data_IF_391342302183
#
_entry.id   IF_391342302183
#
_cell.length_a   1.000
_cell.length_b   1.000
_cell.length_c   1.000
_cell.angle_alpha   90.00
_cell.angle_beta   90.00
_cell.angle_gamma   90.00
#
_symmetry.space_group_name_H-M   'P 1'
#
loop_
_entity.id
_entity.type
_entity.pdbx_description
1 polymer ?
#
# COMPACT_ATOMS: atom_id res chain seq x y z
N UNK A 1 5.65 2.16 -32.08
CA UNK A 1 4.01 1.49 -32.11
C UNK A 1 3.55 1.10 -30.96
N UNK A 2 2.63 1.96 -30.43
CA UNK A 2 2.09 2.18 -29.40
C UNK A 2 0.52 0.59 -29.21
N UNK A 3 1.19 0.02 -28.77
CA UNK A 3 -0.01 -1.23 -28.21
C UNK A 3 -0.75 -0.90 -27.55
N UNK A 4 -2.09 -1.17 -28.01
CA UNK A 4 -3.16 -0.51 -27.18
C UNK A 4 -3.83 -1.82 -26.66
N UNK A 5 -4.10 -2.34 -25.51
CA UNK A 5 -4.74 -3.40 -25.23
C UNK A 5 -6.54 -3.25 -25.47
N UNK A 6 -6.87 -4.42 -26.30
CA UNK A 6 -8.08 -4.15 -26.12
C UNK A 6 -8.78 -5.79 -26.32
N UNK A 7 -10.13 -5.94 -26.35
CA UNK A 7 -10.97 -6.67 -25.81
C UNK A 7 -10.51 -7.90 -26.24
N UNK A 8 -9.97 -7.85 -27.48
CA UNK A 8 -9.48 -9.02 -28.71
C UNK A 8 -8.44 -9.73 -27.50
N UNK A 9 -7.55 -8.63 -27.67
CA UNK A 9 -6.24 -9.22 -27.05
C UNK A 9 -6.21 -10.14 -25.28
N UNK A 10 -7.40 -9.21 -24.56
CA UNK A 10 -7.84 -9.39 -22.98
C UNK A 10 -8.63 -10.75 -23.39
N UNK A 11 -9.47 -11.50 -24.07
CA UNK A 11 -9.74 -12.63 -24.65
C UNK A 11 -8.46 -14.02 -25.06
N UNK A 12 -7.56 -13.41 -25.53
CA UNK A 12 -6.70 -14.56 -25.41
C UNK A 12 -5.64 -14.42 -24.62
N UNK A 13 -5.62 -13.67 -23.63
CA UNK A 13 -4.72 -13.56 -22.19
C UNK A 13 -5.25 -14.97 -21.27
N UNK A 14 -4.56 -15.70 -21.03
CA UNK A 14 -5.26 -17.21 -20.06
C UNK A 14 -4.27 -16.66 -18.92
N UNK A 15 -4.43 -17.17 -18.06
CA UNK A 15 -4.14 -17.00 -16.05
C UNK A 15 -2.74 -17.62 -16.66
N UNK A 16 -1.36 -16.45 -16.50
CA UNK A 16 0.22 -16.74 -16.91
C UNK A 16 0.91 -17.45 -15.33
N UNK A 17 0.16 -17.08 -14.54
CA UNK A 17 0.45 -17.95 -13.38
C UNK A 17 -0.47 -17.77 -12.06
N UNK A 18 -0.56 -19.20 -11.14
CA UNK A 18 -1.62 -18.61 -9.93
C UNK A 18 -1.09 -19.34 -9.20
N UNK A 19 -0.99 -18.49 -7.86
CA UNK A 19 -0.44 -18.69 -6.37
C UNK A 19 -1.17 -18.73 -5.68
N UNK A 20 -0.90 -19.97 -4.83
CA UNK A 20 -2.27 -20.63 -3.90
C UNK A 20 -1.41 -20.81 -2.33
N UNK A 21 -0.57 -20.27 -2.11
CA UNK A 21 -0.32 -19.85 -0.57
C UNK A 21 -0.83 -19.40 0.58
N UNK A 22 -1.60 -18.30 0.39
CA UNK A 22 -2.61 -17.47 0.92
C UNK A 22 -3.28 -18.63 1.31
N UNK A 23 -3.60 -18.55 2.76
CA UNK A 23 -4.92 -19.47 3.37
C UNK A 23 -6.07 -18.86 3.98
N UNK A 24 -5.94 -17.46 3.68
CA UNK A 24 -6.76 -16.78 3.96
C UNK A 24 -7.38 -15.44 2.32
N UNK A 25 -8.24 -15.04 2.71
CA UNK A 25 -8.74 -13.70 1.83
C UNK A 25 -7.16 -12.65 1.56
N UNK A 26 -7.08 -12.24 0.29
CA UNK A 26 -6.30 -11.55 0.09
C UNK A 26 -6.82 -10.25 -0.25
N UNK A 27 -6.43 -8.96 0.85
CA UNK A 27 -6.73 -8.14 0.90
C UNK A 27 -6.52 -6.59 -0.31
N UNK A 28 -4.95 -7.20 -0.29
CA UNK A 28 -4.42 -5.95 -0.89
C UNK A 28 -2.79 -6.46 -1.74
N UNK A 29 -2.48 -6.02 -2.57
CA UNK A 29 -1.69 -6.70 -3.74
C UNK A 29 -0.67 -5.68 -4.25
N UNK A 30 0.75 -5.45 -4.54
CA UNK A 30 1.08 -5.03 -5.07
C UNK A 30 2.65 -5.20 -5.88
N UNK A 31 2.73 -4.74 -7.19
CA UNK A 31 4.22 -5.57 -7.91
C UNK A 31 5.19 -4.10 -7.65
N UNK A 32 6.10 -5.22 -7.04
CA UNK A 32 7.97 -4.05 -6.84
C UNK A 32 7.65 -3.27 -8.15
N UNK A 33 8.11 -2.20 -8.55
CA UNK A 33 8.30 -1.37 -9.58
C UNK A 33 9.21 -2.00 -10.52
N UNK A 34 10.54 -2.35 -10.14
CA UNK A 34 11.95 -2.79 -10.94
C UNK A 34 11.74 -4.10 -10.73
N UNK A 35 11.87 -4.21 -9.66
CA UNK A 35 12.09 -5.97 -9.29
C UNK A 35 10.88 -6.63 -9.76
N UNK A 36 11.63 -8.73 -10.10
CA UNK A 36 10.25 -8.83 -10.10
C UNK A 36 9.42 -10.01 -8.61
N UNK A 37 9.17 -9.05 -8.48
CA UNK A 37 8.30 -9.31 -6.99
C UNK A 37 6.77 -8.95 -7.00
N UNK A 38 6.35 -9.58 -5.95
CA UNK A 38 4.88 -9.25 -5.97
C UNK A 38 4.55 -9.36 -4.53
N UNK A 39 4.04 -8.47 -3.67
CA UNK A 39 3.55 -8.63 -2.46
C UNK A 39 2.13 -8.39 -2.31
N UNK A 40 1.71 -9.67 -1.16
CA UNK A 40 0.44 -9.86 -1.09
C UNK A 40 -0.01 -9.63 0.42
N UNK A 41 -0.69 -9.05 1.14
CA UNK A 41 -1.61 -8.97 2.46
C UNK A 41 -2.75 -9.90 2.42
N UNK A 42 -3.01 -10.18 3.46
CA UNK A 42 -4.23 -11.47 3.90
C UNK A 42 -4.97 -11.25 4.84
N UNK A 43 -5.96 -11.52 5.11
CA UNK A 43 -6.75 -11.91 6.61
C UNK A 43 -6.25 -12.19 7.36
N UNK A 44 -5.60 -13.58 7.14
CA UNK A 44 -4.99 -14.65 8.34
C UNK A 44 -3.25 -13.60 8.75
N UNK A 45 -3.34 -12.35 8.68
CA UNK A 45 -2.33 -11.41 9.01
C UNK A 45 -0.32 -11.50 7.93
N UNK A 46 -0.88 -12.63 7.40
CA UNK A 46 0.18 -13.13 6.32
C UNK A 46 0.34 -11.88 5.37
N UNK A 47 1.98 -11.82 4.98
CA UNK A 47 2.49 -10.97 4.47
C UNK A 47 3.50 -11.79 3.62
N UNK A 48 2.67 -12.52 2.22
CA UNK A 48 3.47 -13.83 0.79
C UNK A 48 4.25 -12.35 -0.19
N UNK A 49 5.83 -12.97 -0.32
CA UNK A 49 6.25 -12.26 -1.12
C UNK A 49 6.51 -13.19 -2.13
N UNK A 50 6.26 -13.21 -3.52
CA UNK A 50 6.67 -14.12 -4.39
C UNK A 50 7.80 -13.10 -5.83
N UNK A 51 8.44 -14.00 -5.84
CA UNK A 51 9.31 -14.09 -7.20
C UNK A 51 8.16 -14.27 -8.93
N UNK A 52 8.14 -12.79 -9.47
CA UNK A 52 7.20 -12.74 -10.58
C UNK A 52 7.62 -13.65 -11.71
N UNK A 53 8.96 -13.49 -11.90
CA UNK A 53 9.68 -14.43 -13.09
C UNK A 53 9.67 -16.04 -13.29
N UNK A 54 10.06 -16.11 -11.43
CA UNK A 54 9.84 -17.53 -11.03
C UNK A 54 8.36 -18.42 -10.52
N UNK A 55 7.55 -17.38 -10.45
CA UNK A 55 6.40 -17.54 -10.17
C UNK A 55 6.38 -18.26 -8.74
N UNK A 56 7.34 -18.12 -7.72
CA UNK A 56 7.44 -18.72 -6.80
C UNK A 56 7.36 -18.43 -5.64
N UNK A 57 7.10 -18.67 -4.14
CA UNK A 57 6.60 -18.15 -3.02
C UNK A 57 8.05 -17.92 -2.63
N UNK A 58 8.77 -16.51 -2.16
CA UNK A 58 10.04 -16.57 -1.40
C UNK A 58 9.81 -16.36 -0.11
N UNK A 59 9.11 -15.15 0.59
CA UNK A 59 8.92 -14.93 2.06
C UNK A 59 7.48 -15.19 2.40
N UNK A 60 7.44 -15.61 3.33
CA UNK A 60 6.08 -15.37 4.11
C UNK A 60 6.44 -14.92 5.80
N UNK A 61 5.68 -14.01 6.00
CA UNK A 61 6.12 -13.16 6.96
C UNK A 61 4.66 -12.66 7.90
N UNK A 62 4.36 -12.79 8.90
CA UNK A 62 3.14 -12.68 9.86
C UNK A 62 3.11 -11.42 10.74
N UNK A 63 2.41 -10.68 10.49
CA UNK A 63 2.13 -9.71 11.28
C UNK A 63 0.97 -9.82 12.48
N UNK A 64 0.93 -10.81 13.46
CA UNK A 64 0.15 -11.49 13.61
C UNK A 64 -0.18 -10.47 15.41
N UNK A 65 0.29 -9.85 15.68
CA UNK A 65 -0.02 -8.80 16.72
C UNK A 65 -0.81 -7.49 16.22
N UNK A 66 -0.73 -7.12 15.06
CA UNK A 66 -1.20 -5.74 14.32
C UNK A 66 -1.96 -6.13 13.03
N UNK A 67 -2.01 -6.66 12.83
CA UNK A 67 -2.85 -7.53 11.31
C UNK A 67 -2.14 -6.80 10.16
N UNK A 68 -2.50 -6.81 9.04
CA UNK A 68 -1.85 -6.15 7.52
C UNK A 68 -3.49 -6.08 6.79
N UNK A 69 -3.27 -5.48 6.14
CA UNK A 69 -4.04 -4.74 5.26
C UNK A 69 -3.60 -3.82 4.35
N UNK A 70 -4.25 -2.77 3.13
CA UNK A 70 -3.36 -2.19 1.95
C UNK A 70 -2.20 -1.93 2.03
N UNK A 71 -1.29 -3.04 1.50
CA UNK A 71 0.22 -3.09 1.10
C UNK A 71 0.88 -2.98 -0.65
N UNK A 72 1.62 -1.80 -0.05
CA UNK A 72 2.48 -1.48 -1.37
C UNK A 72 4.06 -1.88 -1.17
N UNK A 73 5.06 -1.89 -2.25
CA UNK A 73 6.08 -1.97 -2.28
C UNK A 73 7.08 -0.55 -2.28
N UNK A 74 8.16 -0.61 -1.57
CA UNK A 74 8.54 0.83 -1.55
C UNK A 74 9.57 1.04 -2.86
N UNK A 75 10.67 1.96 -2.89
CA UNK A 75 11.53 2.08 -3.84
C UNK A 75 12.50 1.00 -3.41
N UNK A 76 12.91 0.38 -2.51
CA UNK A 76 13.39 -0.88 -2.11
C UNK A 76 13.22 -2.64 -2.07
N UNK A 77 13.74 -3.21 -2.56
CA UNK A 77 13.54 -4.41 -2.96
C UNK A 77 13.10 -5.07 -1.35
N UNK A 78 12.88 -4.89 -0.51
CA UNK A 78 12.93 -6.24 0.48
C UNK A 78 12.06 -5.01 1.51
N UNK A 79 11.58 -4.28 0.58
CA UNK A 79 11.11 -3.07 1.87
C UNK A 79 9.44 -2.95 1.52
N UNK A 80 8.41 -3.24 2.13
CA UNK A 80 7.02 -2.93 2.21
C UNK A 80 6.75 -1.85 2.94
N UNK A 81 5.40 -0.96 2.79
CA UNK A 81 4.53 -0.21 3.44
C UNK A 81 2.96 -1.08 3.52
N UNK A 82 2.87 -1.34 4.66
CA UNK A 82 1.20 -1.85 5.06
C UNK A 82 0.74 -1.10 6.23
N UNK A 83 -0.53 -0.72 5.67
CA UNK A 83 -1.41 -0.61 7.24
C UNK A 83 -1.59 -1.91 8.61
N UNK A 84 -2.01 -1.51 9.16
CA UNK A 84 -2.54 -2.51 10.50
C UNK A 84 -3.92 -2.38 10.73
N UNK A 85 -4.36 -3.19 10.96
CA UNK A 85 -6.22 -3.99 11.43
C UNK A 85 -6.25 -4.05 12.72
N UNK A 86 -5.19 -4.92 13.44
CA UNK A 86 -5.30 -4.87 14.65
C UNK A 86 -5.29 -3.75 15.60
N UNK A 87 -5.73 -3.65 16.97
CA UNK A 87 -5.71 -2.80 17.87
C UNK A 87 -4.50 -3.21 18.49
N UNK A 88 -3.37 -2.96 19.14
CA UNK A 88 -2.56 -3.50 19.86
C UNK A 88 -3.83 -4.23 21.37
N UNK A 89 -2.78 -5.28 21.90
CA UNK A 89 -3.96 -5.97 22.66
C UNK A 89 -3.91 -5.34 24.01
N UNK A 90 -4.93 -4.97 24.49
CA UNK A 90 -5.21 -4.00 25.57
C UNK A 90 -4.59 -2.46 25.69
N UNK A 91 -4.85 -1.78 24.49
CA UNK A 91 -4.72 -0.53 23.90
C UNK A 91 -6.02 0.08 23.98
N UNK A 92 -6.49 1.42 24.44
CA UNK A 92 -7.67 2.03 24.89
C UNK A 92 -7.01 3.22 23.51
N UNK A 93 -5.91 3.36 23.02
CA UNK A 93 -5.61 4.05 22.02
C UNK A 93 -6.37 3.45 20.97
N UNK A 94 -7.43 4.70 19.93
CA UNK A 94 -8.44 4.63 19.10
C UNK A 94 -7.47 5.28 17.53
N UNK A 95 -6.02 5.41 18.02
CA UNK A 95 -5.35 5.69 16.22
C UNK A 95 -4.48 4.14 16.14
N UNK A 96 -5.22 3.59 16.30
CA UNK A 96 -4.33 2.07 16.06
C UNK A 96 -4.02 1.40 14.51
N UNK A 97 -4.68 2.19 13.54
CA UNK A 97 -4.55 2.35 11.97
C UNK A 97 -3.28 3.06 11.97
N UNK A 98 -2.03 2.25 11.98
CA UNK A 98 -0.89 2.37 12.01
C UNK A 98 -0.04 2.25 10.71
N UNK A 99 0.39 3.33 9.64
CA UNK A 99 1.19 2.51 8.56
C UNK A 99 2.89 2.22 9.08
N UNK A 100 3.30 0.49 8.63
CA UNK A 100 4.51 -0.02 8.86
C UNK A 100 5.01 0.39 7.83
N UNK A 101 6.71 0.61 7.99
CA UNK A 101 8.11 0.54 7.84
C UNK A 101 8.56 -0.87 7.95
N UNK A 102 8.59 -1.84 7.01
CA UNK A 102 8.86 -3.22 7.50
C UNK A 102 9.95 -3.61 6.51
N UNK A 103 11.36 -4.04 6.73
CA UNK A 103 12.41 -5.09 5.71
C UNK A 103 11.75 -6.21 6.16
N UNK A 104 11.19 -6.58 5.04
CA UNK A 104 10.83 -8.32 5.22
C UNK A 104 11.80 -9.49 4.96
N UNK A 105 13.02 -8.98 4.82
CA UNK A 105 14.08 -10.03 4.72
C UNK A 105 14.95 -10.35 6.00
N UNK A 106 14.64 -9.01 7.01
CA UNK A 106 15.26 -8.96 8.27
C UNK A 106 14.56 -9.25 8.84
N UNK A 107 13.42 -9.12 8.63
CA UNK A 107 11.61 -9.08 9.29
C UNK A 107 12.50 -7.89 10.37
N UNK A 108 12.75 -7.23 10.02
CA UNK A 108 12.70 -5.73 10.78
C UNK A 108 11.33 -4.45 10.80
N UNK A 109 11.01 -3.90 11.94
CA UNK A 109 10.34 -3.01 11.31
C UNK A 109 11.32 -1.64 11.68
N UNK A 110 11.71 -0.62 10.46
CA UNK A 110 12.43 0.24 10.24
C UNK A 110 11.63 1.33 10.69
N UNK A 111 10.11 1.24 10.70
CA UNK A 111 9.16 2.64 11.24
C UNK A 111 7.99 2.74 11.15
N UNK A 112 7.16 3.43 11.92
CA UNK A 112 5.61 3.25 11.74
C UNK A 112 4.99 4.74 12.15
N UNK A 113 4.22 5.10 11.64
CA UNK A 113 3.38 6.19 10.94
C UNK A 113 1.70 6.26 11.69
N UNK A 114 1.80 7.02 12.80
CA UNK A 114 0.34 6.85 13.09
C UNK A 114 -0.37 8.66 13.26
N UNK A 115 -1.58 8.21 13.11
CA UNK A 115 -2.72 9.71 13.23
C UNK A 115 -3.81 9.25 13.25
N UNK A 116 -3.65 7.94 12.12
CA UNK A 116 -5.11 7.50 11.40
C UNK A 116 -5.67 6.72 12.03
N UNK A 117 -7.57 6.77 12.51
CA UNK A 117 -8.35 6.98 13.36
C UNK A 117 -9.78 5.74 12.92
N UNK A 118 -9.44 5.34 11.51
CA UNK A 118 -10.09 4.67 10.43
C UNK A 118 -8.99 3.46 9.47
N UNK A 119 -9.56 2.78 9.96
CA UNK A 119 -9.29 1.76 8.25
C UNK A 119 -8.67 2.49 6.99
N UNK A 120 -7.86 2.29 6.61
CA UNK A 120 -7.02 2.68 5.19
C UNK A 120 -8.26 2.31 4.09
N UNK A 121 -8.78 3.38 3.30
CA UNK A 121 -9.06 3.12 1.67
C UNK A 121 -8.14 2.76 0.42
N UNK A 122 -7.27 3.39 0.73
CA UNK A 122 -5.69 3.59 -0.27
C UNK A 122 -4.72 3.73 0.64
N UNK A 123 -3.04 3.33 -0.10
CA UNK A 123 -2.32 3.61 0.63
C UNK A 123 -1.48 3.48 -0.94
N UNK A 124 -0.70 4.93 -1.28
CA UNK A 124 -0.05 4.86 -2.15
C UNK A 124 1.70 5.37 -2.24
N UNK A 125 2.11 4.51 -3.12
CA UNK A 125 3.32 5.04 -2.85
C UNK A 125 4.26 5.91 -3.97
N UNK A 126 4.80 6.93 -3.95
CA UNK A 126 5.22 7.85 -4.88
C UNK A 126 6.01 7.40 -5.70
N UNK A 127 6.43 7.16 -6.88
CA UNK A 127 7.04 6.89 -8.31
C UNK A 127 8.21 7.17 -7.82
N UNK A 128 8.78 8.64 -7.68
CA UNK A 128 10.00 9.11 -7.61
C UNK A 128 10.32 9.14 -6.21
N UNK A 129 9.89 9.96 -5.47
CA UNK A 129 10.31 10.30 -4.36
C UNK A 129 10.18 8.99 -2.90
N UNK A 130 10.84 9.31 -1.72
CA UNK A 130 10.53 8.94 -0.80
C UNK A 130 9.22 9.03 -0.17
N UNK A 131 8.12 9.63 -0.57
CA UNK A 131 6.99 10.38 0.04
C UNK A 131 5.61 8.93 -0.34
N UNK A 132 5.19 8.84 0.59
CA UNK A 132 3.49 8.27 0.57
C UNK A 132 2.35 8.75 0.66
N UNK A 133 1.36 8.71 0.24
CA UNK A 133 -0.26 8.98 0.83
C UNK A 133 -1.13 7.67 0.99
N UNK A 134 -1.62 8.34 2.09
CA UNK A 134 -2.84 7.37 2.67
C UNK A 134 -4.39 8.11 2.78
N UNK A 135 -5.05 7.05 2.46
CA UNK A 135 -6.93 7.81 2.96
C UNK A 135 -7.15 6.73 3.26
N UNK A 136 -8.29 7.46 4.11
CA UNK A 136 -9.03 6.79 5.66
C UNK A 136 -10.21 7.08 5.52
N UNK A 137 -11.52 5.87 5.87
CA UNK A 137 -12.38 5.96 6.77
C UNK A 137 -12.68 7.40 7.42
N UNK A 138 -11.28 7.72 8.59
CA UNK A 138 -11.44 8.83 9.24
C UNK A 138 -11.59 9.95 8.41
N UNK A 139 -12.13 9.81 7.38
CA UNK A 139 -12.53 11.09 6.68
C UNK A 139 -11.26 12.16 5.77
N UNK A 140 -10.25 11.32 6.55
CA UNK A 140 -8.61 12.52 6.23
C UNK A 140 -7.86 11.77 5.02
N UNK A 141 -6.62 12.15 4.29
CA UNK A 141 -5.59 11.68 3.05
C UNK A 141 -4.66 12.92 4.32
N UNK A 142 -3.56 11.95 4.12
CA UNK A 142 -2.54 11.94 4.73
C UNK A 142 -1.36 11.64 4.37
N UNK A 143 -0.35 12.72 3.45
CA UNK A 143 0.46 12.89 2.93
C UNK A 143 1.71 12.65 4.12
N UNK A 144 2.69 11.64 4.00
CA UNK A 144 4.14 11.34 4.38
C UNK A 144 5.03 11.07 4.13
N UNK A 145 6.25 11.34 4.96
CA UNK A 145 7.91 11.49 4.30
C UNK A 145 8.47 10.03 5.31
N UNK A 146 8.88 8.96 4.28
CA UNK A 146 9.13 7.66 4.42
C UNK A 146 10.23 8.24 5.67
N UNK A 147 11.16 8.73 5.56
CA UNK A 147 12.48 9.15 6.35
C UNK A 147 11.75 10.01 7.65
N UNK A 148 10.81 10.28 7.89
CA UNK A 148 10.49 11.08 9.12
C UNK A 148 8.92 10.16 9.44
N UNK A 149 8.96 10.41 11.03
CA UNK A 149 7.55 9.88 11.95
C UNK A 149 6.25 10.88 11.70
N UNK A 150 6.54 12.11 11.07
CA UNK A 150 5.41 13.12 11.10
C UNK A 150 4.85 13.50 9.80
N UNK A 151 3.29 13.16 10.22
CA UNK A 151 2.76 14.18 8.62
C UNK A 151 2.96 14.95 8.19
N UNK A 152 3.09 15.13 7.22
CA UNK A 152 3.60 16.26 6.56
C UNK A 152 2.31 17.38 5.79
N UNK A 153 1.09 16.65 5.56
CA UNK A 153 0.42 17.48 4.98
C UNK A 153 -1.47 16.69 5.10
N UNK A 154 -2.06 17.12 5.52
CA UNK A 154 -3.10 16.75 6.43
C UNK A 154 -4.38 17.39 5.00
N UNK A 155 -5.27 16.42 4.71
CA UNK A 155 -6.44 16.96 3.78
C UNK A 155 -7.38 16.53 4.48
N UNK A 156 -8.99 17.00 5.10
CA UNK A 156 -10.16 16.84 5.08
C UNK A 156 -10.85 16.25 3.96
N UNK A 157 -11.47 15.12 3.74
CA UNK A 157 -11.83 14.56 2.54
C UNK A 157 -13.66 14.81 3.08
N UNK A 158 -14.98 14.75 2.37
CA UNK A 158 -16.03 14.37 3.03
C UNK A 158 -15.62 12.92 2.10
N UNK A 159 -16.70 11.97 2.82
CA UNK A 159 -17.15 10.60 2.56
C UNK A 159 -15.97 9.49 2.81
N UNK A 160 -15.80 8.44 1.59
CA UNK A 160 -14.63 7.79 1.37
C UNK A 160 -13.56 8.16 0.85
N UNK A 161 -12.84 8.72 0.97
CA UNK A 161 -11.38 9.25 0.33
C UNK A 161 -10.27 7.81 -0.26
N UNK A 162 -10.08 8.53 -1.42
CA UNK A 162 -8.71 7.18 -2.04
C UNK A 162 -8.13 8.04 -2.71
N UNK A 163 -6.80 8.27 -3.21
CA UNK A 163 -5.40 8.52 -3.05
C UNK A 163 -4.35 8.13 -3.97
N UNK A 164 -3.72 8.62 -5.44
CA UNK A 164 -3.30 8.04 -6.10
C UNK A 164 -1.97 9.13 -6.84
N UNK A 165 -0.75 8.50 -7.11
CA UNK A 165 0.39 9.29 -8.12
C UNK A 165 0.43 9.04 -9.02
N UNK A 166 0.39 10.20 -9.95
CA UNK A 166 0.98 9.84 -11.50
C UNK A 166 2.37 9.46 -11.04
N UNK A 167 2.79 9.17 -12.62
CA UNK A 167 3.86 8.59 -12.92
C UNK A 167 5.24 10.07 -12.71
N UNK A 168 4.75 11.14 -12.65
CA UNK A 168 5.58 12.20 -12.28
C UNK A 168 5.72 12.94 -10.91
N UNK A 169 4.74 12.06 -10.13
CA UNK A 169 4.65 12.52 -8.74
C UNK A 169 3.91 13.67 -8.53
N UNK A 170 2.79 14.17 -9.20
CA UNK A 170 1.69 14.60 -9.16
C UNK A 170 0.64 14.05 -8.23
N UNK A 171 0.15 14.20 -7.53
CA UNK A 171 -1.00 13.51 -6.58
C UNK A 171 -2.71 13.92 -6.93
N UNK A 172 -3.31 12.90 -7.07
CA UNK A 172 -4.48 12.73 -7.68
C UNK A 172 -5.53 12.46 -6.03
N UNK A 173 -6.72 12.79 -5.36
CA UNK A 173 -7.36 12.14 -4.64
C UNK A 173 -8.83 12.28 -5.20
N UNK A 174 -9.72 11.09 -4.65
CA UNK A 174 -10.83 11.22 -5.17
C UNK A 174 -11.87 10.85 -4.26
N UNK A 175 -13.11 11.97 -3.59
CA UNK A 175 -13.92 11.83 -2.59
C UNK A 175 -14.81 12.00 -3.20
N UNK A 176 -16.57 10.88 -2.90
CA UNK A 176 -17.32 10.74 -3.78
C UNK A 176 -17.20 11.00 -5.43
N UNK A 177 -18.01 12.04 -6.10
CA UNK A 177 -17.95 12.48 -7.07
C UNK A 177 -16.61 13.38 -7.68
N UNK A 178 -15.76 13.79 -6.65
CA UNK A 178 -14.81 14.90 -7.34
C UNK A 178 -13.62 14.57 -7.34
N UNK A 179 -12.69 14.54 -8.66
CA UNK A 179 -11.48 14.16 -8.39
C UNK A 179 -10.73 15.30 -8.40
N UNK A 180 -9.54 15.47 -7.11
CA UNK A 180 -8.51 16.55 -6.90
C UNK A 180 -7.45 16.16 -7.40
N UNK A 181 -6.40 16.99 -8.41
CA UNK A 181 -5.23 16.74 -8.69
C UNK A 181 -4.13 18.06 -7.90
N UNK A 182 -3.57 17.62 -7.46
CA UNK A 182 -2.45 18.19 -6.72
C UNK A 182 -0.99 18.04 -7.14
N UNK A 183 -0.33 19.14 -7.87
CA UNK A 183 0.99 19.08 -7.99
C UNK A 183 1.52 19.61 -7.26
N UNK A 184 2.62 19.89 -6.58
CA UNK A 184 3.55 20.57 -5.74
C UNK A 184 3.74 21.96 -6.89
N UNK A 185 3.48 22.89 -6.12
CA UNK A 185 3.90 24.04 -7.19
C UNK A 185 4.62 24.82 -6.40
N UNK A 186 5.82 24.27 -7.40
CA UNK A 186 7.54 24.65 -7.15
C UNK A 186 7.70 25.70 -6.85
N UNK A 187 9.00 25.85 -5.82
CA UNK A 187 9.69 27.21 -5.41
C UNK A 187 10.79 26.51 -6.70
#
# INVERSE_FOLDING_TARGET
MQAYVNDRVMRFMGSGRVFKDNQARINSMDFHRTEDMLVTASDDDSIHVYNTASGMLTETVYSKKYGVSNICSTHSQYCVMYATRKPPANSNDLSWYSLRYHDIRRNEYVRYFRGHTGPLNTLAMSPKNDIFMSASQDKTVRLWDMRTNLCQGLMQAPGNPCASFDQQAGAAGCHDEVLECKQRCGL
#
